data_IF_828666321403
#
_entry.id   IF_828666321403
#
_cell.length_a   1.000
_cell.length_b   1.000
_cell.length_c   1.000
_cell.angle_alpha   90.00
_cell.angle_beta   90.00
_cell.angle_gamma   90.00
#
_symmetry.space_group_name_H-M   'P 1'
#
loop_
_entity.id
_entity.type
_entity.pdbx_description
1 polymer ?
#
# COMPACT_ATOMS: atom_id res chain seq x y z
N UNK A 1 -18.16 11.97 19.03
CA UNK A 1 -18.07 12.68 17.89
C UNK A 1 -17.22 11.47 16.91
N UNK A 2 -18.07 11.42 15.44
CA UNK A 2 -16.85 10.61 14.87
C UNK A 2 -15.96 11.28 14.36
N UNK A 3 -14.73 11.45 13.76
CA UNK A 3 -13.59 12.09 13.63
C UNK A 3 -13.71 10.33 12.63
N UNK A 4 -14.32 11.19 10.91
CA UNK A 4 -13.55 10.08 9.83
C UNK A 4 -12.35 10.25 9.98
N UNK A 5 -11.99 9.58 9.74
CA UNK A 5 -10.04 9.24 9.55
C UNK A 5 -9.84 9.28 8.05
N UNK A 6 -10.30 10.72 7.83
CA UNK A 6 -10.18 10.77 6.15
C UNK A 6 -8.34 10.79 6.14
N UNK A 7 -7.83 9.95 5.19
CA UNK A 7 -6.63 10.01 4.74
C UNK A 7 -6.14 11.45 4.77
N UNK A 8 -4.96 11.97 5.11
CA UNK A 8 -4.31 13.32 4.91
C UNK A 8 -4.08 13.43 3.06
N UNK A 9 -3.80 14.63 2.99
CA UNK A 9 -3.53 14.72 1.49
C UNK A 9 -2.06 14.06 1.32
N UNK A 10 -1.01 14.29 1.94
CA UNK A 10 0.11 13.89 2.15
C UNK A 10 0.10 12.15 1.92
N UNK A 11 -0.85 11.58 2.45
CA UNK A 11 -1.42 9.72 2.40
C UNK A 11 -1.78 9.24 1.00
N UNK A 12 -2.88 10.35 0.61
CA UNK A 12 -3.76 10.34 -0.74
C UNK A 12 -2.39 10.32 -1.87
N UNK A 13 -1.61 11.73 -1.82
CA UNK A 13 -0.32 11.63 -2.64
C UNK A 13 0.48 10.35 -2.49
N UNK A 14 0.77 9.94 -1.10
CA UNK A 14 1.71 8.77 -1.51
C UNK A 14 1.36 7.76 -2.28
N UNK A 15 0.28 7.73 -2.09
CA UNK A 15 -1.01 6.01 -2.72
C UNK A 15 -1.00 6.32 -4.38
N UNK A 16 -1.19 7.81 -4.53
CA UNK A 16 -1.07 8.24 -6.38
C UNK A 16 0.67 7.59 -6.89
N UNK A 17 1.65 8.28 -5.62
CA UNK A 17 3.10 7.64 -6.34
C UNK A 17 3.43 6.10 -5.95
N UNK A 18 2.37 5.06 -5.13
CA UNK A 18 2.47 3.64 -5.53
C UNK A 18 1.21 3.33 -6.19
N UNK A 19 0.66 3.81 -7.35
CA UNK A 19 -0.49 3.58 -8.08
C UNK A 19 0.23 3.83 -9.06
N UNK A 20 0.74 4.45 -9.43
CA UNK A 20 1.98 5.33 -10.57
C UNK A 20 2.69 4.33 -11.37
N UNK A 21 3.54 2.96 -9.64
CA UNK A 21 4.13 2.53 -10.60
C UNK A 21 3.43 1.15 -11.35
N UNK A 22 1.89 1.28 -11.48
CA UNK A 22 1.19 -0.01 -12.01
C UNK A 22 0.49 0.80 -13.03
N UNK A 23 -0.50 1.70 -13.13
CA UNK A 23 -0.95 2.15 -14.23
C UNK A 23 -0.64 3.53 -14.59
N UNK A 24 0.84 4.04 -14.15
CA UNK A 24 1.79 5.25 -15.21
C UNK A 24 1.00 6.30 -14.36
N UNK A 25 2.02 7.26 -14.41
CA UNK A 25 2.32 8.54 -13.96
C UNK A 25 0.49 9.55 -13.57
N UNK A 26 0.43 9.60 -15.36
CA UNK A 26 -0.61 10.02 -15.65
C UNK A 26 -2.05 10.16 -14.80
N UNK A 27 -2.34 9.18 -15.21
CA UNK A 27 -3.55 8.33 -14.99
C UNK A 27 -3.42 8.07 -12.90
N UNK A 28 -2.72 7.89 -12.34
CA UNK A 28 -2.60 7.92 -10.81
C UNK A 28 -2.98 8.84 -10.14
N UNK A 29 -2.41 10.31 -10.88
CA UNK A 29 -2.13 11.52 -10.82
C UNK A 29 -3.91 11.98 -11.26
N UNK A 30 -4.65 11.31 -12.22
CA UNK A 30 -6.05 11.82 -12.48
C UNK A 30 -6.92 11.60 -11.53
N UNK A 31 -6.98 10.33 -10.49
CA UNK A 31 -7.34 9.70 -10.10
C UNK A 31 -8.19 10.48 -8.72
N UNK A 32 -9.61 10.77 -8.57
CA UNK A 32 -10.32 11.50 -7.13
C UNK A 32 -9.73 10.92 -5.95
N UNK A 33 -9.65 11.81 -4.77
CA UNK A 33 -9.13 11.20 -3.64
C UNK A 33 -10.03 10.50 -3.00
N UNK A 34 -11.17 10.00 -3.20
CA UNK A 34 -12.15 9.30 -2.77
C UNK A 34 -12.27 8.02 -3.15
N UNK A 35 -11.84 7.76 -4.55
CA UNK A 35 -11.48 6.70 -4.92
C UNK A 35 -10.45 5.78 -4.54
N UNK A 36 -9.36 6.55 -4.08
CA UNK A 36 -8.29 5.92 -3.30
C UNK A 36 -8.23 5.99 -2.20
N UNK A 37 -8.82 6.64 -1.45
CA UNK A 37 -8.60 7.07 0.35
C UNK A 37 -8.26 5.55 1.18
N UNK A 38 -10.01 4.82 0.73
CA UNK A 38 -10.21 3.88 0.86
C UNK A 38 -8.66 2.76 1.23
N UNK A 39 -7.79 2.70 0.22
CA UNK A 39 -6.04 2.35 0.24
C UNK A 39 -5.46 2.47 1.65
N UNK A 40 -5.69 3.44 2.08
CA UNK A 40 -4.73 4.53 2.63
C UNK A 40 -4.47 3.68 4.09
N UNK A 41 -5.61 2.56 4.57
CA UNK A 41 -5.21 1.78 5.60
C UNK A 41 -4.38 0.93 5.70
N UNK A 42 -4.38 0.21 4.29
CA UNK A 42 -3.45 -0.86 3.78
C UNK A 42 -1.87 -0.33 3.33
N UNK A 43 -1.94 0.92 3.15
CA UNK A 43 -1.00 1.64 2.87
C UNK A 43 -0.27 1.93 4.46
N UNK A 44 -0.97 2.05 5.18
CA UNK A 44 -0.31 2.65 6.70
C UNK A 44 0.08 1.29 6.91
N UNK A 45 -0.58 0.16 6.89
CA UNK A 45 -0.06 -1.12 7.36
C UNK A 45 0.89 -1.51 7.04
N UNK A 46 1.88 -1.44 5.87
CA UNK A 46 2.64 -1.60 5.28
C UNK A 46 3.86 -0.70 5.68
N UNK A 47 3.48 0.35 5.69
CA UNK A 47 4.54 1.45 5.71
C UNK A 47 5.33 1.10 7.24
N UNK A 48 4.32 0.87 8.29
CA UNK A 48 4.76 0.14 9.58
C UNK A 48 5.22 -0.37 9.37
N UNK A 49 6.00 -1.31 8.65
CA UNK A 49 6.92 -2.61 8.38
C UNK A 49 8.40 -2.29 7.92
N UNK A 50 8.08 -0.91 7.70
CA UNK A 50 9.51 0.07 7.22
C UNK A 50 10.81 -0.23 7.99
N UNK A 51 11.87 -0.32 8.06
CA UNK A 51 12.76 -0.01 8.44
C UNK A 51 12.87 1.84 8.92
N UNK A 52 12.89 1.88 10.06
CA UNK A 52 12.72 3.54 10.45
C UNK A 52 13.04 4.51 9.83
N UNK A 53 14.46 4.88 8.86
CA UNK A 53 14.88 5.59 8.00
C UNK A 53 14.46 5.65 6.77
N UNK A 54 13.65 4.80 6.40
CA UNK A 54 12.92 4.59 4.79
C UNK A 54 11.44 5.33 5.38
N UNK A 55 11.52 4.99 6.68
CA UNK A 55 9.73 5.58 6.38
C UNK A 55 9.71 6.78 6.93
N UNK A 56 10.66 7.32 8.29
CA UNK A 56 10.75 8.68 7.83
C UNK A 56 11.28 9.54 6.54
N UNK A 57 11.73 8.91 5.72
CA UNK A 57 12.27 9.80 4.37
C UNK A 57 10.76 9.52 3.68
N UNK A 58 10.23 8.45 3.58
CA UNK A 58 8.38 8.95 3.16
C UNK A 58 7.22 9.90 3.87
N UNK A 59 7.62 9.57 5.24
CA UNK A 59 6.99 10.44 5.79
C UNK A 59 7.23 11.85 5.50
N UNK A 60 8.47 12.34 5.48
CA UNK A 60 8.51 13.94 5.56
C UNK A 60 8.78 14.08 4.27
N UNK A 61 8.91 13.20 2.83
CA UNK A 61 8.79 13.63 1.52
C UNK A 61 7.94 13.82 1.04
N UNK A 62 6.41 13.71 2.03
CA UNK A 62 4.83 13.27 1.24
C UNK A 62 4.29 14.21 2.48
N UNK A 63 4.93 14.23 3.52
CA UNK A 63 3.80 15.32 4.49
C UNK A 63 2.97 14.12 5.07
N UNK A 64 3.26 13.24 5.59
CA UNK A 64 2.21 12.72 5.95
C UNK A 64 2.26 12.96 7.24
N UNK A 65 1.13 12.39 8.15
CA UNK A 65 0.78 12.48 9.49
C UNK A 65 0.10 14.28 9.57
N UNK A 66 -0.02 15.19 8.64
CA UNK A 66 -0.13 16.56 8.56
C UNK A 66 0.89 17.31 8.51
N UNK A 67 2.15 17.06 8.26
CA UNK A 67 3.46 17.59 8.07
C UNK A 67 3.31 18.32 6.69
N UNK A 68 3.96 19.09 6.61
CA UNK A 68 4.50 19.50 5.08
C UNK A 68 5.46 19.26 4.48
N UNK A 69 5.16 18.77 2.89
CA UNK A 69 5.86 17.99 2.19
C UNK A 69 7.43 18.72 1.95
N UNK A 70 8.34 17.95 2.25
CA UNK A 70 9.75 18.39 1.83
C UNK A 70 10.28 17.93 0.72
N UNK A 71 11.57 18.66 0.61
CA UNK A 71 12.10 18.73 -0.53
C UNK A 71 13.25 17.52 -0.04
N UNK A 72 13.98 16.52 -1.11
CA UNK A 72 14.85 15.76 -0.85
C UNK A 72 16.19 15.80 -0.66
N UNK A 73 16.41 17.11 -0.35
CA UNK A 73 17.74 17.85 0.48
C UNK A 73 16.76 18.70 1.73
N UNK A 74 15.81 18.89 2.07
CA UNK A 74 15.86 19.09 3.70
C UNK A 74 15.43 17.86 4.37
N UNK A 75 14.53 16.74 3.63
CA UNK A 75 14.80 15.14 3.88
C UNK A 75 15.94 14.49 4.27
N UNK A 76 17.05 14.86 3.37
CA UNK A 76 18.93 14.14 3.97
C UNK A 76 18.99 15.07 5.27
N UNK A 77 18.87 16.07 5.54
CA UNK A 77 19.13 17.44 6.24
C UNK A 77 18.83 16.65 7.87
N UNK A 78 17.42 16.35 7.68
CA UNK A 78 16.67 16.13 8.74
C UNK A 78 16.90 14.92 9.65
N UNK A 79 16.71 13.63 8.25
CA UNK A 79 16.79 12.46 8.68
C UNK A 79 18.49 12.06 8.99
N UNK A 80 19.49 12.67 8.25
CA UNK A 80 20.68 12.67 8.57
C UNK A 80 21.32 12.81 9.68
N UNK A 81 21.28 12.68 11.09
CA UNK A 81 21.21 13.73 12.18
C UNK A 81 22.76 13.29 12.76
N UNK A 82 23.24 12.19 12.16
CA UNK A 82 24.56 11.83 12.04
C UNK A 82 25.76 11.61 11.54
N UNK A 83 24.47 11.80 9.69
CA UNK A 83 25.67 12.24 8.28
C UNK A 83 24.40 12.91 7.73
N UNK A 84 25.05 13.62 6.99
CA UNK A 84 23.95 14.32 6.40
C UNK A 84 23.40 13.90 5.02
N UNK A 85 22.36 12.40 5.09
CA UNK A 85 22.52 11.82 3.87
C UNK A 85 22.22 13.04 2.68
N UNK A 86 22.55 12.19 1.52
CA UNK A 86 22.77 13.40 -0.03
C UNK A 86 21.31 13.13 -0.76
N UNK A 87 21.18 14.46 -1.06
CA UNK A 87 19.09 14.16 -1.58
C UNK A 87 19.77 13.15 -2.75
N UNK A 88 20.56 12.68 -3.45
CA UNK A 88 20.32 11.62 -4.20
C UNK A 88 20.13 10.17 -3.72
N UNK A 89 20.89 10.33 -2.04
CA UNK A 89 20.67 9.12 -1.19
C UNK A 89 19.05 9.10 -0.78
N UNK A 90 18.49 10.04 -0.63
CA UNK A 90 16.85 10.29 -0.26
C UNK A 90 15.98 9.90 -1.67
N UNK A 91 16.55 10.17 -2.52
CA UNK A 91 15.83 9.78 -3.74
C UNK A 91 15.80 8.66 -3.60
N UNK A 92 16.80 7.82 -4.14
CA UNK A 92 17.04 5.92 -4.21
C UNK A 92 16.07 5.58 -3.32
N UNK A 93 16.44 6.28 -2.10
CA UNK A 93 15.79 4.90 -1.02
C UNK A 93 14.49 5.22 -0.68
N UNK A 94 13.63 6.48 -1.23
CA UNK A 94 12.17 7.01 -1.80
C UNK A 94 11.56 5.93 -2.81
N UNK A 95 12.40 5.95 -4.04
CA UNK A 95 12.28 5.18 -5.09
C UNK A 95 12.06 3.68 -4.86
N UNK A 96 13.23 3.14 -3.99
CA UNK A 96 13.30 1.90 -3.52
C UNK A 96 12.03 1.31 -2.66
N UNK A 97 11.68 2.29 -1.81
CA UNK A 97 10.57 1.94 -0.82
C UNK A 97 9.27 1.98 -1.61
N UNK A 98 8.70 3.29 -2.12
CA UNK A 98 8.22 2.87 -2.83
C UNK A 98 7.70 1.81 -3.80
N UNK A 99 8.74 1.10 -4.61
CA UNK A 99 8.86 -0.03 -4.93
C UNK A 99 8.49 -1.40 -4.35
N UNK A 100 9.03 -1.55 -3.35
CA UNK A 100 8.70 -2.48 -2.31
C UNK A 100 7.50 -2.42 -1.64
N UNK A 101 6.69 -1.07 -1.69
CA UNK A 101 5.45 -0.93 -1.00
C UNK A 101 4.30 -1.33 -2.12
N UNK A 102 4.76 -0.92 -3.28
CA UNK A 102 3.86 -1.20 -4.24
C UNK A 102 3.80 -2.97 -4.71
N UNK A 103 5.02 -3.28 -4.16
CA UNK A 103 4.36 -4.92 -4.39
C UNK A 103 3.87 -5.33 -3.42
N UNK A 104 4.33 -5.37 -2.28
CA UNK A 104 3.62 -4.98 -0.80
C UNK A 104 1.89 -5.38 -1.04
N UNK A 105 1.55 -4.07 -1.42
CA UNK A 105 0.50 -4.19 -1.30
C UNK A 105 -0.63 -4.32 -2.50
N UNK A 106 0.14 -4.23 -3.74
CA UNK A 106 -0.47 -4.61 -5.29
C UNK A 106 -0.23 -5.83 -5.75
N UNK A 107 0.84 -6.90 -4.93
CA UNK A 107 0.58 -7.99 -5.55
C UNK A 107 0.22 -9.12 -4.40
N UNK A 108 -0.80 -10.01 -4.99
CA UNK A 108 -1.26 -10.90 -3.88
C UNK A 108 -0.18 -12.91 -4.65
N UNK A 109 0.80 -13.03 -3.35
CA UNK A 109 1.12 -14.40 -3.64
C UNK A 109 0.24 -15.29 -3.84
N UNK A 110 0.15 -16.50 -4.42
CA UNK A 110 -0.96 -17.73 -5.13
C UNK A 110 -1.52 -17.93 -3.75
N UNK A 111 -0.89 -18.57 -2.64
CA UNK A 111 -1.54 -18.65 -1.44
C UNK A 111 -2.39 -17.53 -0.46
N UNK A 112 -1.77 -16.25 -0.80
CA UNK A 112 -3.12 -15.47 -0.12
C UNK A 112 -4.31 -15.17 -1.09
N UNK A 113 -3.87 -15.10 -2.61
CA UNK A 113 -5.25 -15.79 -3.81
C UNK A 113 -6.02 -16.85 -2.94
N UNK A 114 -5.57 -18.22 -2.71
CA UNK A 114 -6.25 -19.47 -2.61
C UNK A 114 -6.75 -18.95 -1.41
N UNK A 115 -5.89 -18.33 -0.47
CA UNK A 115 -7.31 -17.89 1.20
C UNK A 115 -8.04 -17.26 0.86
N UNK A 116 -7.87 -15.74 0.00
CA UNK A 116 -9.41 -15.59 -0.53
C UNK A 116 -10.63 -16.35 -0.91
N UNK A 117 -9.79 -17.21 -2.04
CA UNK A 117 -10.92 -18.08 -2.79
C UNK A 117 -11.54 -19.03 -1.82
N UNK A 118 -10.50 -19.50 -0.84
CA UNK A 118 -11.75 -20.17 -0.02
C UNK A 118 -12.65 -19.30 0.80
N UNK A 119 -12.09 -18.26 1.20
CA UNK A 119 -12.78 -17.15 2.10
C UNK A 119 -14.32 -17.04 1.59
N UNK A 120 -14.44 -16.42 0.28
CA UNK A 120 -15.26 -16.53 -0.64
C UNK A 120 -16.32 -17.08 -1.13
N UNK A 121 -15.95 -18.68 -0.37
CA UNK A 121 -16.64 -19.83 -1.46
C UNK A 121 -16.77 -20.10 -2.47
N UNK A 122 -15.47 -19.78 -3.17
CA UNK A 122 -15.37 -20.30 -4.48
C UNK A 122 -14.87 -21.67 -4.83
N UNK A 123 -15.68 -21.99 -5.42
CA UNK A 123 -15.51 -23.74 -5.78
C UNK A 123 -14.14 -24.06 -5.91
N UNK A 124 -13.79 -24.98 -5.43
CA UNK A 124 -12.62 -25.89 -6.21
C UNK A 124 -10.91 -24.63 -5.60
N UNK A 125 -11.07 -23.71 -4.42
CA UNK A 125 -9.81 -23.38 -3.74
C UNK A 125 -9.73 -24.52 -2.62
N UNK A 126 -8.58 -25.11 -2.65
CA UNK A 126 -7.90 -25.74 -1.69
C UNK A 126 -7.49 -25.76 -0.24
N UNK A 127 -8.02 -25.98 0.47
CA UNK A 127 -7.56 -25.85 2.07
C UNK A 127 -6.11 -25.79 2.46
N UNK A 128 -5.65 -24.37 2.52
CA UNK A 128 -4.17 -24.86 3.16
C UNK A 128 -4.29 -24.90 4.91
N UNK A 129 -4.23 -26.07 4.76
CA UNK A 129 -4.35 -26.10 6.51
C UNK A 129 -2.73 -26.59 7.54
N UNK A 130 -1.95 -25.44 8.03
CA UNK A 130 -1.22 -25.78 8.61
C UNK A 130 -1.67 -26.37 10.23
N UNK A 131 -2.01 -27.32 10.27
CA UNK A 131 -2.29 -28.67 11.05
C UNK A 131 -1.26 -28.20 12.15
N UNK A 132 -0.87 -27.00 13.13
CA UNK A 132 -0.25 -27.56 14.63
C UNK A 132 -1.25 -28.15 15.27
N UNK A 133 -1.47 -29.21 16.27
CA UNK A 133 -2.28 -30.02 17.26
C UNK A 133 -2.69 -29.35 18.31
N UNK A 134 -2.47 -27.46 18.35
CA UNK A 134 -2.68 -26.83 19.30
C UNK A 134 -3.72 -25.95 18.61
N UNK A 135 -5.46 -25.92 19.15
CA UNK A 135 -5.67 -25.05 19.38
C UNK A 135 -5.53 -23.45 19.32
N UNK A 136 -5.71 -22.40 18.62
CA UNK A 136 -5.27 -21.47 18.53
C UNK A 136 -6.01 -20.62 19.28
N UNK A 137 -4.99 -19.88 20.59
CA UNK A 137 -5.49 -18.33 21.35
C UNK A 137 -5.98 -17.57 21.18
N UNK A 138 -7.08 -16.84 21.77
CA UNK A 138 -7.71 -15.88 21.40
C UNK A 138 -6.81 -14.82 20.29
N UNK A 139 -5.25 -14.35 20.70
CA UNK A 139 -4.81 -13.91 20.31
C UNK A 139 -4.18 -14.17 19.20
N UNK A 140 -4.11 -15.46 19.09
CA UNK A 140 -4.00 -16.03 17.36
C UNK A 140 -4.82 -16.16 16.69
N UNK A 141 -6.07 -15.83 17.11
CA UNK A 141 -7.43 -15.84 16.03
C UNK A 141 -7.43 -14.43 15.74
N UNK A 142 -7.45 -13.67 16.64
CA UNK A 142 -7.39 -12.06 16.49
C UNK A 142 -6.15 -12.10 15.02
N UNK A 143 -5.29 -12.39 15.34
CA UNK A 143 -4.08 -12.19 14.39
C UNK A 143 -4.21 -12.85 12.78
N UNK A 144 -4.95 -14.22 12.83
CA UNK A 144 -5.56 -15.11 11.73
C UNK A 144 -6.43 -14.07 11.25
N UNK A 145 -7.80 -13.34 11.69
CA UNK A 145 -8.77 -12.72 11.35
C UNK A 145 -8.15 -11.21 10.44
N UNK A 146 -7.03 -10.48 11.04
CA UNK A 146 -6.34 -9.69 11.00
C UNK A 146 -5.59 -9.70 9.42
N UNK A 147 -4.94 -11.02 9.89
CA UNK A 147 -3.99 -11.49 8.07
C UNK A 147 -5.43 -11.87 7.14
N UNK A 148 -6.17 -12.38 7.47
CA UNK A 148 -7.45 -12.69 6.36
C UNK A 148 -8.32 -10.98 5.86
N UNK A 149 -8.30 -10.21 6.65
CA UNK A 149 -8.49 -9.12 6.45
C UNK A 149 -7.53 -8.15 5.49
N UNK A 150 -6.72 -7.92 5.46
CA UNK A 150 -5.21 -7.62 5.09
C UNK A 150 -5.24 -8.17 3.30
N UNK A 151 -5.23 -9.85 3.32
CA UNK A 151 -5.54 -10.50 1.74
C UNK A 151 -6.71 -10.34 1.54
N UNK A 152 -7.85 -9.99 1.62
CA UNK A 152 -9.20 -9.59 1.50
C UNK A 152 -9.08 -8.14 0.75
N UNK A 153 -8.10 -7.42 1.12
CA UNK A 153 -8.01 -5.31 0.64
C UNK A 153 -6.98 -5.53 0.40
N UNK A 154 -6.15 -6.61 -0.21
CA UNK A 154 -4.65 -6.67 -1.10
C UNK A 154 -5.69 -7.24 -2.46
N UNK A 155 -6.65 -8.44 -2.17
CA UNK A 155 -7.74 -8.38 -3.50
C UNK A 155 -8.67 -7.70 -4.22
N UNK A 156 -9.08 -6.79 -3.46
CA UNK A 156 -9.73 -5.55 -3.64
C UNK A 156 -9.19 -4.39 -4.38
N UNK A 157 -7.68 -3.97 -4.21
CA UNK A 157 -6.76 -3.20 -4.54
C UNK A 157 -6.74 -3.73 -5.94
N UNK A 158 -6.52 -5.27 -5.88
CA UNK A 158 -6.01 -5.61 -7.49
C UNK A 158 -6.99 -5.72 -8.79
N UNK A 159 -7.98 -5.58 -7.91
CA UNK A 159 -9.40 -5.57 -9.04
C UNK A 159 -9.41 -3.89 -9.37
N UNK A 160 -9.24 -3.10 -8.43
CA UNK A 160 -9.12 -1.74 -8.38
C UNK A 160 -8.42 -1.46 -10.07
N UNK A 161 -7.23 -1.74 -9.63
CA UNK A 161 -6.37 -1.53 -10.60
C UNK A 161 -6.93 -2.42 -11.85
N UNK A 162 -6.99 -3.28 -12.33
CA UNK A 162 -6.82 -4.43 -13.26
C UNK A 162 -8.62 -3.26 -13.59
N UNK A 163 -9.79 -3.10 -12.98
CA UNK A 163 -10.98 -2.58 -13.56
C UNK A 163 -9.91 -1.14 -14.52
N UNK A 164 -9.78 -0.05 -13.93
CA UNK A 164 -9.24 1.02 -14.34
C UNK A 164 -7.89 0.55 -15.55
N UNK A 165 -7.15 -0.63 -15.63
CA UNK A 165 -6.41 -0.75 -16.83
C UNK A 165 -7.73 -1.15 -17.80
N UNK A 166 -8.92 -1.72 -17.57
CA UNK A 166 -9.72 -2.36 -18.91
C UNK A 166 -10.33 -0.93 -19.02
N UNK A 167 -11.07 -0.17 -18.48
CA UNK A 167 -11.26 1.07 -19.13
C UNK A 167 -10.13 1.78 -19.64
N UNK A 168 -9.05 2.24 -19.50
CA UNK A 168 -8.05 2.63 -20.33
C UNK A 168 -7.98 2.06 -22.08
N UNK A 169 -7.91 0.42 -22.25
CA UNK A 169 -7.84 -0.06 -22.98
C UNK A 169 -9.50 0.38 -24.14
N UNK A 170 -10.76 0.49 -23.48
CA UNK A 170 -11.74 0.99 -24.39
C UNK A 170 -11.35 2.14 -24.46
N UNK A 171 -11.08 3.18 -24.13
CA UNK A 171 -10.90 4.84 -24.66
C UNK A 171 -9.94 4.62 -25.40
N UNK A 172 -9.07 3.49 -26.06
CA UNK A 172 -7.71 3.35 -26.80
C UNK A 172 -8.12 2.68 -28.51
N UNK A 173 -9.52 2.11 -28.33
CA UNK A 173 -10.15 1.61 -29.36
C UNK A 173 -10.95 2.76 -30.08
N UNK A 174 -10.89 3.21 -31.05
CA UNK A 174 -11.76 3.89 -32.04
C UNK A 174 -12.65 3.36 -32.19
N UNK A 175 -13.86 3.75 -32.65
CA UNK A 175 -15.32 3.28 -32.85
C UNK A 175 -15.15 2.82 -34.77
#
# INVERSE_FOLDING_TARGET
MDETDEPTQGMLNFTRALLAQRMGNKRAKDLPDDEIAWIAPLVQHELDKLMAIARDIVILRYGLYGSEPLSYEKVGIQVGKEKTLTRERARQITAHTIRTLSHAIFYMNPDEYNLYALLSGKKGATPVLNLNDTLPTSGDLEHVINDLKIIQYKYNVCQFIFEEYKKSLDEQIPD
#
